data_IF_725565543093
#
_entry.id   IF_725565543093
#
_cell.length_a   1.000
_cell.length_b   1.000
_cell.length_c   1.000
_cell.angle_alpha   90.00
_cell.angle_beta   90.00
_cell.angle_gamma   90.00
#
_symmetry.space_group_name_H-M   'P 1'
#
loop_
_entity.id
_entity.type
_entity.pdbx_description
1 polymer ?
#
# COMPACT_ATOMS: atom_id res chain seq x y z
N UNK A 1 -21.19 25.84 8.49
CA UNK A 1 -20.29 24.69 7.27
C UNK A 1 -20.26 23.64 8.34
N UNK A 2 -21.29 22.87 7.61
CA UNK A 2 -20.24 21.02 8.01
C UNK A 2 -19.41 20.89 7.35
N UNK A 3 -17.63 20.65 7.78
CA UNK A 3 -16.82 19.81 7.47
C UNK A 3 -17.11 18.48 6.64
N UNK A 4 -16.71 18.93 4.99
CA UNK A 4 -17.55 18.14 3.92
C UNK A 4 -16.65 16.84 4.75
N UNK A 5 -16.88 15.38 4.24
CA UNK A 5 -16.45 14.21 4.83
C UNK A 5 -15.41 13.82 4.10
N UNK A 6 -14.02 14.32 3.84
CA UNK A 6 -12.99 14.45 2.90
C UNK A 6 -12.45 13.50 3.39
N UNK A 7 -11.97 13.19 4.67
CA UNK A 7 -11.08 12.50 5.56
C UNK A 7 -10.44 10.79 4.84
N UNK A 8 -11.31 10.27 4.17
CA UNK A 8 -11.13 9.05 3.46
C UNK A 8 -10.78 9.30 1.94
N UNK A 9 -10.04 8.63 1.66
CA UNK A 9 -9.38 8.94 0.23
C UNK A 9 -9.21 7.45 -0.26
N UNK A 10 -9.53 7.22 -1.42
CA UNK A 10 -9.13 5.39 -2.09
C UNK A 10 -7.62 6.46 -2.87
N UNK A 11 -6.26 5.30 -2.72
CA UNK A 11 -5.23 5.57 -2.91
C UNK A 11 -4.53 4.15 -3.62
N UNK A 12 -3.84 4.35 -4.13
CA UNK A 12 -2.62 3.33 -4.97
C UNK A 12 -1.48 3.39 -4.24
N UNK A 13 -1.80 2.49 -3.48
CA UNK A 13 -0.18 1.65 -2.38
C UNK A 13 0.73 0.59 -3.48
N UNK A 14 1.99 1.35 -3.19
CA UNK A 14 2.97 0.09 -4.32
C UNK A 14 3.54 -0.38 -3.06
N UNK A 15 4.16 -2.00 -3.27
CA UNK A 15 4.96 -2.88 -2.69
C UNK A 15 5.98 -3.05 -3.27
N UNK A 16 7.24 -2.26 -2.93
CA UNK A 16 8.36 -2.59 -4.15
C UNK A 16 8.66 -3.07 -3.62
N UNK A 17 10.08 -4.18 -4.63
CA UNK A 17 10.79 -4.92 -4.01
C UNK A 17 10.14 -5.85 -3.34
N UNK A 18 8.90 -6.46 -2.95
CA UNK A 18 8.50 -7.07 -2.51
C UNK A 18 8.95 -8.76 -2.93
N UNK A 19 9.44 -9.96 -2.14
CA UNK A 19 9.99 -11.25 -2.67
C UNK A 19 8.67 -12.04 -3.70
N UNK A 20 9.30 -12.45 -4.84
CA UNK A 20 7.95 -13.03 -5.35
C UNK A 20 7.29 -14.75 -4.00
N UNK A 21 8.33 -15.02 -3.24
CA UNK A 21 7.16 -16.09 -2.08
C UNK A 21 6.02 -15.44 -1.60
N UNK A 22 5.95 -14.12 -1.75
CA UNK A 22 5.06 -13.32 -0.52
C UNK A 22 3.74 -13.07 -1.57
N UNK A 23 3.82 -13.57 -2.90
CA UNK A 23 2.75 -13.54 -4.33
C UNK A 23 1.54 -13.73 -3.49
N UNK A 24 0.61 -13.78 -2.52
CA UNK A 24 -0.26 -14.50 -2.47
C UNK A 24 -1.39 -13.25 -2.68
N UNK A 25 -2.62 -13.72 -2.76
CA UNK A 25 -3.63 -12.87 -2.52
C UNK A 25 -4.31 -12.91 -1.22
N UNK A 26 -3.94 -13.88 -0.59
CA UNK A 26 -4.70 -13.58 1.31
C UNK A 26 -3.78 -13.02 1.77
N UNK A 27 -2.13 -12.96 1.44
CA UNK A 27 -1.08 -11.78 2.17
C UNK A 27 -1.57 -10.67 1.67
N UNK A 28 -2.12 -10.42 0.22
CA UNK A 28 -2.44 -8.75 -0.33
C UNK A 28 -3.26 -8.20 0.49
N UNK A 29 -4.22 -9.17 0.99
CA UNK A 29 -5.60 -8.70 1.59
C UNK A 29 -5.29 -8.29 2.91
N UNK A 30 -4.66 -8.84 3.28
CA UNK A 30 -3.61 -8.71 4.99
C UNK A 30 -3.37 -7.22 5.08
N UNK A 31 -2.06 -7.29 3.89
CA UNK A 31 -1.79 -6.29 3.77
C UNK A 31 -2.60 -4.71 3.60
N UNK A 32 -3.64 -5.02 2.90
CA UNK A 32 -4.28 -3.69 2.34
C UNK A 32 -5.41 -3.82 3.39
N UNK A 33 -5.74 -4.72 4.21
CA UNK A 33 -6.16 -4.43 5.70
C UNK A 33 -6.00 -3.85 6.56
N UNK A 34 -4.64 -4.27 6.56
CA UNK A 34 -3.67 -3.42 7.77
C UNK A 34 -3.45 -1.72 7.31
N UNK A 35 -3.51 -1.33 6.47
CA UNK A 35 -3.40 0.24 5.85
C UNK A 35 -4.64 0.83 5.95
N UNK A 36 -5.57 0.14 5.15
CA UNK A 36 -6.86 0.69 5.31
C UNK A 36 -8.47 -0.40 4.80
N UNK A 37 -9.17 0.52 4.32
CA UNK A 37 -9.72 -0.66 3.50
C UNK A 37 -9.97 -0.97 2.18
N UNK A 38 -9.69 -2.17 1.96
CA UNK A 38 -9.52 -2.80 0.66
C UNK A 38 -10.67 -2.52 -0.10
N UNK A 39 -10.20 -1.80 -1.35
CA UNK A 39 -10.97 -1.77 -2.78
C UNK A 39 -10.54 -2.66 -3.70
N UNK A 40 -9.31 -2.76 -4.02
CA UNK A 40 -8.98 -3.72 -5.81
C UNK A 40 -7.14 -3.79 -5.32
N UNK A 41 -7.38 -5.01 -5.39
CA UNK A 41 -5.48 -5.97 -5.56
C UNK A 41 -5.45 -5.97 -7.08
N UNK A 42 -4.56 -5.22 -7.43
CA UNK A 42 -3.38 -5.59 -8.68
C UNK A 42 -2.23 -5.70 -8.84
N UNK A 43 -2.38 -6.73 -9.27
CA UNK A 43 -0.73 -7.69 -9.25
C UNK A 43 -0.18 -7.80 -10.85
N UNK A 44 0.40 -6.73 -11.28
CA UNK A 44 0.71 -6.95 -12.43
C UNK A 44 1.61 -8.57 -12.56
N UNK A 45 1.35 -9.51 -13.60
CA UNK A 45 2.36 -10.91 -13.63
C UNK A 45 3.06 -10.45 -14.80
N UNK A 46 3.61 -9.52 -15.74
CA UNK A 46 3.63 -9.43 -16.73
C UNK A 46 5.79 -10.18 -16.16
N UNK A 47 5.73 -11.36 -17.69
CA UNK A 47 6.67 -12.39 -17.27
C UNK A 47 7.34 -11.36 -18.46
N UNK A 48 8.76 -10.49 -17.47
CA UNK A 48 9.68 -10.17 -18.38
C UNK A 48 10.63 -9.32 -17.15
N UNK A 49 12.04 -8.55 -18.10
CA UNK A 49 12.80 -8.07 -17.47
C UNK A 49 11.92 -6.79 -16.40
N UNK A 50 11.30 -6.49 -16.30
CA UNK A 50 10.55 -5.28 -15.87
C UNK A 50 10.37 -5.32 -13.99
N UNK A 51 10.80 -4.71 -13.07
CA UNK A 51 10.56 -4.39 -11.90
C UNK A 51 9.23 -5.05 -11.68
N UNK A 52 8.77 -6.26 -10.79
CA UNK A 52 7.23 -6.97 -10.76
C UNK A 52 6.67 -5.70 -9.43
N UNK A 53 5.65 -5.27 -9.34
CA UNK A 53 5.02 -4.44 -8.65
C UNK A 53 3.84 -4.57 -7.75
N UNK A 54 3.69 -4.94 -6.81
CA UNK A 54 2.30 -5.58 -5.99
C UNK A 54 1.47 -3.75 -5.77
N UNK A 55 -0.03 -3.58 -6.58
CA UNK A 55 -0.23 -2.45 -6.54
C UNK A 55 -1.72 -2.53 -5.77
N UNK A 56 -2.21 -2.31 -4.69
CA UNK A 56 -3.09 -2.19 -3.96
C UNK A 56 -4.25 -0.81 -4.04
N UNK A 57 -5.60 -1.21 -3.57
CA UNK A 57 -6.40 -0.21 -4.31
C UNK A 57 -7.08 0.01 -2.68
N UNK A 58 -6.45 1.17 -1.66
CA UNK A 58 -7.37 0.65 -0.39
C UNK A 58 -7.44 2.29 -0.33
N UNK A 59 -8.76 2.26 0.75
CA UNK A 59 -9.18 3.36 1.01
C UNK A 59 -8.59 3.90 2.50
N UNK A 60 -7.93 4.93 2.69
CA UNK A 60 -7.36 5.27 3.88
C UNK A 60 -7.57 6.95 4.50
N UNK A 61 -7.66 6.86 6.11
CA UNK A 61 -7.90 8.09 6.53
C UNK A 61 -6.78 9.02 6.75
N UNK A 62 -6.91 10.06 6.13
CA UNK A 62 -6.11 11.01 6.05
C UNK A 62 -5.86 11.74 7.40
N UNK A 63 -6.42 11.15 8.51
CA UNK A 63 -6.78 11.97 10.09
C UNK A 63 -5.77 11.07 10.95
N UNK A 64 -5.45 9.99 10.31
CA UNK A 64 -4.24 9.04 11.03
C UNK A 64 -2.85 9.03 10.67
N UNK A 65 -1.98 8.69 11.04
CA UNK A 65 -0.66 8.49 10.48
C UNK A 65 -0.81 7.35 9.65
N UNK A 66 -0.44 7.71 8.55
CA UNK A 66 -0.47 6.65 7.53
C UNK A 66 1.09 5.67 7.33
N UNK A 67 0.73 4.06 7.31
CA UNK A 67 1.53 3.48 7.10
C UNK A 67 2.53 3.03 6.39
N UNK A 68 4.27 3.70 6.88
CA UNK A 68 5.12 3.68 6.32
C UNK A 68 5.78 2.27 5.44
N UNK A 69 5.49 1.41 6.84
CA UNK A 69 5.91 0.20 6.59
C UNK A 69 5.18 -1.08 7.10
N UNK A 70 5.53 -2.31 6.29
CA UNK A 70 4.41 -3.51 7.62
C UNK A 70 5.65 -4.82 7.54
N UNK A 71 5.69 -5.27 8.78
CA UNK A 71 6.61 -6.36 8.54
C UNK A 71 5.73 -7.68 8.18
N UNK A 72 6.58 -8.46 7.35
CA UNK A 72 5.82 -9.87 7.31
C UNK A 72 6.73 -10.78 6.64
N UNK A 73 6.69 -11.11 8.36
CA UNK A 73 7.52 -12.17 8.70
C UNK A 73 9.61 -11.87 9.28
N UNK A 74 10.13 -12.18 8.52
CA UNK A 74 11.24 -11.38 9.01
C UNK A 74 11.85 -10.44 7.68
N UNK A 75 10.77 -9.84 7.22
CA UNK A 75 10.76 -8.88 5.89
C UNK A 75 10.07 -7.65 6.38
N UNK A 76 10.78 -6.57 6.17
CA UNK A 76 10.02 -5.28 5.94
C UNK A 76 10.31 -4.68 5.06
N UNK A 77 8.84 -4.89 4.84
CA UNK A 77 8.04 -4.15 3.43
C UNK A 77 7.88 -3.12 3.38
N UNK A 78 8.44 -1.87 2.73
CA UNK A 78 8.37 -0.30 2.40
C UNK A 78 6.53 -0.17 1.69
N UNK A 79 5.97 1.13 2.07
CA UNK A 79 4.90 1.16 1.62
C UNK A 79 5.00 2.62 0.98
N UNK A 80 4.31 2.52 -0.63
CA UNK A 80 4.55 3.61 -1.35
C UNK A 80 3.21 4.05 -1.79
N UNK A 81 3.15 5.32 -1.16
CA UNK A 81 1.11 5.70 -1.77
C UNK A 81 1.31 6.86 -3.18
N UNK A 82 0.77 6.31 -3.87
CA UNK A 82 0.59 7.24 -5.07
C UNK A 82 -0.04 8.53 -4.81
N UNK A 83 0.02 9.38 -5.64
CA UNK A 83 -0.75 10.46 -4.94
C UNK A 83 -0.59 11.55 -4.20
N UNK A 84 0.27 11.06 -3.02
CA UNK A 84 0.40 11.64 -1.86
C UNK A 84 2.01 12.19 -1.59
N UNK A 85 1.59 13.48 -1.79
CA UNK A 85 2.94 14.43 -2.05
C UNK A 85 3.54 15.11 -0.50
N UNK A 86 2.65 14.44 -0.17
CA UNK A 86 3.19 15.43 1.77
C UNK A 86 3.55 13.90 2.49
N UNK A 87 4.11 12.77 1.80
CA UNK A 87 5.18 11.37 2.54
C UNK A 87 6.28 11.88 2.65
N UNK A 88 6.53 11.52 4.08
CA UNK A 88 8.19 11.30 3.51
C UNK A 88 8.56 10.06 3.57
N UNK A 89 8.69 9.40 2.64
CA UNK A 89 9.27 8.14 2.16
C UNK A 89 10.57 7.67 3.17
N UNK A 90 11.10 8.99 2.61
CA UNK A 90 12.52 8.45 3.72
C UNK A 90 13.09 8.39 5.32
N UNK A 91 11.74 8.91 5.66
CA UNK A 91 11.62 9.04 7.22
C UNK A 91 10.76 8.13 7.64
N UNK A 92 10.23 7.17 7.01
CA UNK A 92 9.73 6.35 7.60
C UNK A 92 10.07 4.77 6.62
N UNK A 93 10.18 3.96 7.90
CA UNK A 93 11.27 2.76 7.39
C UNK A 93 12.59 3.55 7.97
#
# INVERSE_FOLDING_TARGET
MKDLHLSHIVVWVTLPGLPYMYYNKDLFRAIAGAIGQAVKIDYNTIVGRRRKFVTLAVVVDLRKPLISCIGIDNFLQRVEYDGLLFICYECGC
#
